data_IF_490190575028
#
_entry.id   IF_490190575028
#
_cell.length_a   1.000
_cell.length_b   1.000
_cell.length_c   1.000
_cell.angle_alpha   90.00
_cell.angle_beta   90.00
_cell.angle_gamma   90.00
#
_symmetry.space_group_name_H-M   'P 1'
#
loop_
_entity.id
_entity.type
_entity.pdbx_description
1 polymer ?
#
# COMPACT_ATOMS: atom_id res chain seq x y z
N UNK A 1 11.57 -12.74 -20.78
CA UNK A 1 11.26 -12.76 -20.31
C UNK A 1 10.99 -12.10 -19.78
N UNK A 2 11.18 -11.55 -19.94
CA UNK A 2 11.03 -11.20 -19.38
C UNK A 2 10.60 -10.81 -18.30
N UNK A 3 10.77 -10.60 -18.36
CA UNK A 3 10.37 -10.15 -17.61
C UNK A 3 10.13 -9.01 -17.45
N UNK A 4 9.74 -8.71 -17.77
CA UNK A 4 9.34 -7.42 -17.20
C UNK A 4 8.51 -6.76 -16.11
N UNK A 5 9.15 -5.80 -15.22
CA UNK A 5 8.83 -5.42 -14.51
C UNK A 5 8.38 -4.80 -14.48
N UNK A 6 6.60 -5.07 -13.74
CA UNK A 6 5.39 -3.86 -13.95
C UNK A 6 5.84 -3.00 -12.74
N UNK A 7 5.84 -1.64 -13.13
CA UNK A 7 5.35 -0.63 -11.62
C UNK A 7 4.50 -1.32 -10.79
N UNK A 8 4.86 -0.59 -9.77
CA UNK A 8 3.68 -0.75 -8.44
C UNK A 8 3.24 0.27 -7.87
N UNK A 9 2.10 0.22 -7.42
CA UNK A 9 1.32 0.91 -6.66
C UNK A 9 1.04 1.30 -5.23
N UNK A 10 1.06 1.96 -4.47
CA UNK A 10 1.16 2.01 -3.14
C UNK A 10 -0.40 1.93 -2.81
N UNK A 11 -1.38 1.14 -2.51
CA UNK A 11 -2.39 2.14 -1.96
C UNK A 11 -3.40 2.29 -0.71
N UNK A 12 -1.93 1.86 0.18
CA UNK A 12 -2.20 2.31 1.76
C UNK A 12 -2.46 3.53 1.39
N UNK A 13 -3.02 4.21 3.09
CA UNK A 13 -2.70 5.68 3.62
C UNK A 13 -1.10 6.19 3.45
N UNK A 14 -1.38 7.75 3.83
CA UNK A 14 0.04 8.60 3.62
C UNK A 14 0.98 7.35 4.87
N UNK A 15 1.99 7.37 4.49
CA UNK A 15 2.89 7.13 5.32
C UNK A 15 4.41 8.43 6.00
N UNK A 16 4.21 8.40 6.78
CA UNK A 16 5.09 10.19 6.42
C UNK A 16 6.37 9.77 6.44
N UNK A 17 7.37 10.45 5.46
CA UNK A 17 8.85 9.79 5.16
C UNK A 17 9.00 8.62 4.39
N UNK A 18 7.62 8.02 4.22
CA UNK A 18 8.04 6.40 3.99
C UNK A 18 7.35 6.53 2.33
N UNK A 19 5.70 6.32 2.13
CA UNK A 19 5.03 6.71 1.12
C UNK A 19 4.12 7.25 0.67
N UNK A 20 3.89 7.47 -0.09
CA UNK A 20 2.54 8.37 0.14
C UNK A 20 1.33 7.71 -0.97
N UNK A 21 0.45 7.65 -0.37
CA UNK A 21 -1.15 7.12 -0.63
C UNK A 21 -1.19 7.37 -2.34
N UNK A 22 -1.37 6.19 -2.90
CA UNK A 22 -1.42 5.78 -4.54
C UNK A 22 -0.39 6.24 -5.35
N UNK A 23 1.09 6.43 -4.83
CA UNK A 23 2.03 6.44 -5.71
C UNK A 23 2.40 5.29 -6.42
N UNK A 24 3.21 5.53 -7.66
CA UNK A 24 3.38 4.61 -7.99
C UNK A 24 4.92 4.46 -8.60
N UNK A 25 5.66 3.05 -8.23
CA UNK A 25 6.81 2.82 -8.20
C UNK A 25 7.54 1.85 -8.81
N UNK A 26 8.66 2.55 -9.24
CA UNK A 26 9.33 1.43 -10.30
C UNK A 26 9.59 -0.04 -9.36
N UNK A 27 10.16 0.28 -8.37
CA UNK A 27 10.45 -0.86 -7.12
C UNK A 27 9.77 -0.33 -6.07
N UNK A 28 9.96 -1.54 -4.97
CA UNK A 28 9.18 -0.76 -3.40
C UNK A 28 10.70 -0.71 -2.55
N UNK A 29 10.32 0.85 -2.75
CA UNK A 29 11.69 2.06 -1.90
C UNK A 29 11.77 1.10 -0.60
N UNK A 30 13.26 1.31 -0.18
CA UNK A 30 13.40 0.55 1.23
C UNK A 30 12.91 0.70 2.40
N UNK A 31 12.47 1.90 2.56
CA UNK A 31 11.56 2.85 3.56
C UNK A 31 10.42 1.82 3.13
N UNK A 32 9.63 1.72 2.37
CA UNK A 32 8.27 0.93 1.95
C UNK A 32 8.38 -0.27 2.67
N UNK A 33 9.67 -1.04 2.40
CA UNK A 33 9.91 -2.38 2.24
C UNK A 33 10.06 -2.78 3.87
N UNK A 34 10.49 -1.74 4.74
CA UNK A 34 11.10 -2.22 6.05
C UNK A 34 9.97 -1.64 6.66
N UNK A 35 9.02 -0.57 6.42
CA UNK A 35 7.78 -0.46 7.65
C UNK A 35 7.05 -2.27 6.97
N UNK A 36 6.57 -2.36 5.71
CA UNK A 36 5.77 -3.00 5.41
C UNK A 36 6.06 -4.85 6.23
N UNK A 37 7.48 -4.71 6.63
CA UNK A 37 8.10 -6.17 7.45
C UNK A 37 7.61 -6.04 8.42
N UNK A 38 7.22 -4.40 9.31
CA UNK A 38 6.80 -4.50 10.73
C UNK A 38 4.81 -4.86 10.55
N UNK A 39 4.65 -3.93 9.39
CA UNK A 39 3.21 -4.80 8.87
C UNK A 39 2.76 -5.04 7.99
N UNK A 40 2.65 -6.63 8.34
CA UNK A 40 2.56 -7.66 6.93
C UNK A 40 1.13 -6.78 6.27
N UNK A 41 0.38 -6.36 6.41
CA UNK A 41 -1.08 -6.00 5.62
C UNK A 41 -0.87 -4.71 4.45
N UNK A 42 0.52 -3.95 4.77
CA UNK A 42 0.95 -3.22 4.30
C UNK A 42 1.57 -3.77 2.20
N UNK A 43 2.04 -4.87 2.46
CA UNK A 43 2.37 -5.55 1.15
C UNK A 43 0.87 -6.05 0.26
N UNK A 44 -0.11 -5.95 1.09
CA UNK A 44 -0.96 -6.13 0.37
C UNK A 44 -1.69 -5.56 -0.06
N UNK A 45 -1.03 -4.28 -0.17
CA UNK A 45 -1.96 -2.55 -0.68
C UNK A 45 -0.73 -2.34 -1.56
N UNK A 46 0.36 -2.92 -2.02
CA UNK A 46 1.40 -2.78 -3.01
C UNK A 46 1.04 -3.76 -4.22
N UNK A 47 0.41 -2.90 -4.84
CA UNK A 47 -0.37 -3.57 -6.21
C UNK A 47 0.29 -3.41 -7.16
N UNK A 48 0.36 -4.53 -8.71
CA UNK A 48 0.69 -3.98 -9.60
C UNK A 48 -0.16 -2.87 -10.55
N UNK A 49 0.26 -2.11 -11.27
CA UNK A 49 -0.28 -0.64 -11.94
C UNK A 49 -1.44 -1.55 -12.38
N UNK A 50 -1.40 -2.63 -13.38
CA UNK A 50 -2.60 -3.32 -13.72
C UNK A 50 -3.55 -3.43 -12.71
N UNK A 51 -3.94 -3.86 -11.88
CA UNK A 51 -4.44 -4.21 -10.48
C UNK A 51 -4.93 -2.58 -9.76
N UNK A 52 -4.76 -1.40 -9.85
CA UNK A 52 -4.69 -0.68 -9.20
C UNK A 52 -6.37 -0.43 -9.16
N UNK A 53 -7.14 -0.31 -10.39
CA UNK A 53 -8.30 0.42 -10.36
C UNK A 53 -9.06 -0.91 -9.46
N UNK A 54 -8.80 -2.04 -9.88
CA UNK A 54 -9.93 -3.22 -8.84
C UNK A 54 -9.56 -2.87 -7.31
N UNK A 55 -8.08 -2.71 -6.91
CA UNK A 55 -7.65 -2.63 -5.61
C UNK A 55 -7.99 -0.92 -4.82
N UNK A 56 -8.63 -0.13 -5.76
CA UNK A 56 -8.88 1.24 -5.35
C UNK A 56 -10.43 0.91 -5.47
N UNK A 57 -11.29 0.18 -6.17
CA UNK A 57 -12.78 -0.06 -6.08
C UNK A 57 -12.69 -0.80 -4.71
N UNK A 58 -12.04 -1.17 -4.68
CA UNK A 58 -12.32 -2.50 -2.75
C UNK A 58 -12.23 -1.71 -2.20
N UNK A 59 -11.10 -0.49 -2.04
CA UNK A 59 -10.76 0.16 -0.48
C UNK A 59 -12.14 1.31 -1.01
N UNK A 60 -13.05 1.37 -1.65
CA UNK A 60 -14.18 2.52 -1.18
C UNK A 60 -15.46 1.50 -1.24
N UNK A 61 -15.00 0.15 -1.03
CA UNK A 61 -16.57 -0.83 -0.64
C UNK A 61 -16.19 -1.01 0.99
N UNK A 62 -16.62 -0.74 1.92
CA UNK A 62 -17.01 -0.95 3.12
C UNK A 62 -17.16 -2.70 3.17
N UNK A 63 -16.29 -3.01 4.20
CA UNK A 63 -16.22 -4.61 4.62
C UNK A 63 -15.53 -5.31 3.87
N UNK A 64 -14.75 -4.82 2.50
CA UNK A 64 -13.17 -5.44 2.27
C UNK A 64 -12.41 -5.33 3.05
N UNK A 65 -11.36 -6.72 2.52
CA UNK A 65 -10.24 -6.87 3.05
C UNK A 65 -9.21 -5.81 2.69
N UNK A 66 -9.27 -4.96 1.64
CA UNK A 66 -8.56 -3.49 1.38
C UNK A 66 -8.94 -2.50 2.39
N UNK A 67 -10.18 -2.49 2.27
CA UNK A 67 -11.05 -1.31 3.05
C UNK A 67 -10.39 -0.93 4.71
N UNK A 68 -10.47 -2.78 5.55
CA UNK A 68 -10.19 -3.07 6.43
C UNK A 68 -8.47 -2.77 6.92
N UNK A 69 -7.93 -2.98 5.90
CA UNK A 69 -6.41 -2.81 5.99
C UNK A 69 -6.36 -1.64 6.21
N UNK A 70 -7.22 -0.82 5.25
CA UNK A 70 -6.41 0.34 5.21
C UNK A 70 -6.71 1.47 6.87
N UNK A 71 -8.00 0.91 7.03
CA UNK A 71 -8.39 1.73 8.56
C UNK A 71 -7.61 1.11 9.17
N UNK A 72 -6.18 -0.03 9.44
CA UNK A 72 -5.78 -0.34 10.51
C UNK A 72 -4.67 -0.09 10.13
N UNK A 73 -4.32 0.24 9.02
CA UNK A 73 -2.89 0.94 8.65
C UNK A 73 -2.74 2.59 9.43
N UNK A 74 -4.20 2.77 8.83
CA UNK A 74 -3.96 4.44 9.42
C UNK A 74 -4.38 5.03 10.44
N UNK A 75 -4.75 3.81 11.39
CA UNK A 75 -4.52 3.96 13.10
C UNK A 75 -3.26 3.39 13.85
N UNK A 76 -2.01 2.59 12.89
CA UNK A 76 -1.63 2.80 13.10
C UNK A 76 -0.31 3.97 12.75
N UNK A 77 -0.50 4.43 11.94
CA UNK A 77 0.75 5.35 11.95
C UNK A 77 -0.13 6.79 12.47
N UNK A 78 -1.24 7.06 12.72
CA UNK A 78 -1.75 8.03 13.18
C UNK A 78 -0.93 8.11 14.90
N UNK A 79 -1.11 6.39 15.42
CA UNK A 79 -1.43 6.26 16.60
C UNK A 79 0.54 6.20 17.16
N UNK A 80 1.18 6.16 15.95
CA UNK A 80 2.72 5.97 15.99
C UNK A 80 3.50 7.26 15.55
N UNK A 81 2.80 8.23 15.62
CA UNK A 81 2.99 9.29 15.21
C UNK A 81 2.86 10.56 16.82
N UNK A 82 2.82 10.18 17.62
CA UNK A 82 2.53 10.63 18.67
C UNK A 82 3.93 11.06 19.63
#
# INVERSE_FOLDING_TARGET
MKESKEPVVYCGPDIPHVAHSFTTYEEVPEALRRFAAKCPGISSLIVPVSEMAETRRALKTPGTWESILYGHIQKLVQGGSR
#
